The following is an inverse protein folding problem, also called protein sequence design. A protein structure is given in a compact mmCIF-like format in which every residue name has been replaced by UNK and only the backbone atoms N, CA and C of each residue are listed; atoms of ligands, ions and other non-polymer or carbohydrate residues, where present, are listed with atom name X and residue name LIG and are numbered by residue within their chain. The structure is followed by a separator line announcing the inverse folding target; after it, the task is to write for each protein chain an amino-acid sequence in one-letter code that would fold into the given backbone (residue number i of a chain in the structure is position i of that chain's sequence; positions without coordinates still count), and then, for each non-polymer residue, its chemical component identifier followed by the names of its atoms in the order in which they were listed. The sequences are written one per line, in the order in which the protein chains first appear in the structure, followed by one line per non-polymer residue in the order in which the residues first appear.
data_IF_910168840753
#
_entry.id   IF_910168840753
#
_cell.length_a   1.000
_cell.length_b   1.000
_cell.length_c   1.000
_cell.angle_alpha   90.00
_cell.angle_beta   90.00
_cell.angle_gamma   90.00
#
_symmetry.space_group_name_H-M   'P 1'
#
loop_
_entity.id
_entity.type
_entity.pdbx_description
1 polymer ?
#
# COMPACT_ATOMS: atom_id res chain seq x y z
N UNK A 1 -0.99 -5.73 -1.43
CA UNK A 1 -1.90 -4.70 -1.18
C UNK A 1 -3.52 -6.10 -1.12
N UNK A 2 -3.27 -6.57 -0.18
CA UNK A 2 -4.71 -7.11 0.05
C UNK A 2 -5.93 -6.32 1.29
N UNK A 3 -6.59 -7.27 2.21
CA UNK A 3 -7.50 -6.90 3.07
C UNK A 3 -6.84 -5.30 4.30
N UNK A 4 -5.04 -5.87 4.62
CA UNK A 4 -4.42 -5.28 4.68
C UNK A 4 -3.43 -5.05 3.93
N UNK A 5 -2.40 -3.77 3.68
CA UNK A 5 -1.39 -3.54 3.23
C UNK A 5 -0.34 -3.67 4.36
N UNK A 6 0.83 -4.11 2.79
CA UNK A 6 2.55 -4.61 3.51
C UNK A 6 3.19 -4.15 2.27
N UNK A 7 4.16 -3.29 3.41
CA UNK A 7 5.53 -3.47 2.13
C UNK A 7 6.81 -3.83 2.81
N UNK A 8 7.58 -4.64 1.73
CA UNK A 8 8.42 -4.76 2.34
C UNK A 8 10.11 -4.96 1.78
N UNK A 9 11.06 -4.56 2.43
CA UNK A 9 12.27 -4.28 1.59
C UNK A 9 13.58 -5.42 2.53
N UNK A 10 13.77 -6.49 1.63
CA UNK A 10 14.96 -6.44 2.17
C UNK A 10 16.27 -6.10 2.19
N UNK A 11 17.12 -6.17 3.48
CA UNK A 11 18.11 -5.61 4.06
C UNK A 11 19.33 -6.68 4.33
N UNK A 12 20.55 -6.36 4.40
CA UNK A 12 21.73 -6.77 4.99
C UNK A 12 22.05 -6.45 6.14
N UNK A 13 21.19 -5.56 7.16
CA UNK A 13 21.54 -4.81 8.17
C UNK A 13 20.82 -5.86 9.13
N UNK A 14 21.10 -5.99 10.43
CA UNK A 14 20.45 -6.62 11.12
C UNK A 14 20.11 -5.47 12.53
N UNK A 15 20.02 -3.95 12.43
CA UNK A 15 19.61 -3.03 13.13
C UNK A 15 18.13 -3.23 13.11
N UNK A 16 17.63 -2.93 13.85
CA UNK A 16 15.81 -2.74 14.17
C UNK A 16 15.64 -1.19 13.94
N UNK A 17 14.44 -0.29 13.36
CA UNK A 17 13.87 0.53 13.27
C UNK A 17 14.12 1.16 14.71
N UNK A 18 14.96 2.78 14.76
CA UNK A 18 14.92 3.22 16.22
C UNK A 18 13.80 3.73 16.39
N UNK A 19 12.63 4.58 15.60
CA UNK A 19 11.93 4.91 15.81
C UNK A 19 10.39 4.22 16.44
N UNK A 20 10.66 2.03 15.65
CA UNK A 20 9.85 1.40 16.08
C UNK A 20 8.63 1.42 15.23
N UNK A 21 8.51 2.17 13.76
CA UNK A 21 7.72 2.59 12.72
C UNK A 21 7.41 1.13 12.39
N UNK A 22 8.55 0.31 11.92
CA UNK A 22 8.42 -0.81 11.33
C UNK A 22 9.15 -1.72 11.75
N UNK A 23 8.76 -2.87 11.38
CA UNK A 23 9.67 -4.35 12.31
C UNK A 23 10.60 -5.13 11.22
N UNK A 24 11.66 -5.58 11.99
CA UNK A 24 12.63 -5.92 11.20
C UNK A 24 12.60 -7.85 11.47
N UNK A 25 12.64 -8.76 10.79
CA UNK A 25 12.43 -10.07 10.92
C UNK A 25 13.98 -10.28 9.97
N UNK A 26 14.16 -11.77 10.50
CA UNK A 26 15.10 -12.41 9.04
C UNK A 26 14.26 -13.21 8.54
N UNK A 27 15.34 -13.31 7.06
CA UNK A 27 14.86 -14.07 5.87
C UNK A 27 15.33 -15.43 6.12
N UNK A 28 14.86 -16.74 5.21
CA UNK A 28 15.39 -17.34 5.31
C UNK A 28 16.47 -17.94 4.62
N UNK A 29 16.57 -17.07 3.48
CA UNK A 29 18.14 -16.61 3.40
C UNK A 29 19.39 -15.88 4.37
N UNK A 30 20.27 -16.95 4.30
CA UNK A 30 21.23 -16.56 5.13
C UNK A 30 21.84 -15.19 4.89
N UNK A 31 22.18 -13.91 6.16
CA UNK A 31 22.45 -12.82 6.07
C UNK A 31 21.66 -12.48 5.54
N UNK A 32 20.38 -12.12 5.53
CA UNK A 32 19.07 -11.42 4.99
C UNK A 32 18.60 -11.12 6.19
N UNK A 33 18.43 -10.30 6.19
CA UNK A 33 17.03 -9.40 6.88
C UNK A 33 15.70 -8.80 6.05
N UNK A 34 14.51 -8.35 6.72
CA UNK A 34 13.40 -7.50 5.94
C UNK A 34 13.51 -6.77 6.62
N UNK A 35 12.84 -5.35 6.17
CA UNK A 35 11.89 -4.26 7.10
C UNK A 35 10.56 -4.49 6.67
N UNK A 36 9.68 -4.96 7.78
CA UNK A 36 8.19 -4.65 7.31
C UNK A 36 7.16 -3.24 7.96
N UNK A 37 6.86 -2.69 6.36
CA UNK A 37 5.60 -1.35 7.21
C UNK A 37 4.13 -1.98 6.94
N UNK A 38 3.51 -2.07 7.65
CA UNK A 38 1.92 -2.74 7.78
C UNK A 38 1.09 -1.49 8.01
N UNK A 39 0.11 -1.61 7.17
CA UNK A 39 -0.88 -0.73 7.40
C UNK A 39 -2.24 -1.74 7.38
N UNK A 40 -3.23 -1.22 8.50
CA UNK A 40 -4.47 -2.32 9.22
C UNK A 40 -5.34 -2.65 7.80
N UNK A 41 -5.40 -1.20 6.67
CA UNK A 41 -7.13 -1.08 6.15
C UNK A 41 -6.89 -0.87 4.65
N UNK A 42 -6.41 -1.91 3.70
CA UNK A 42 -5.54 -1.27 2.59
C UNK A 42 -7.44 -1.53 1.73
N UNK A 43 -7.39 -3.19 0.98
CA UNK A 43 -8.84 -3.61 0.62
C UNK A 43 -9.89 -3.15 1.31
N UNK A 44 -9.53 -3.50 2.46
CA UNK A 44 -10.68 -3.46 3.36
C UNK A 44 -11.25 -2.25 3.43
N UNK A 45 -10.67 -1.11 3.31
CA UNK A 45 -11.49 0.22 3.06
C UNK A 45 -11.94 0.43 2.05
N UNK A 46 -11.93 -0.20 0.97
CA UNK A 46 -12.93 -0.58 -0.51
C UNK A 46 -14.13 -1.01 0.34
N UNK A 47 -14.03 -2.50 0.23
CA UNK A 47 -14.53 -3.24 0.90
C UNK A 47 -16.05 -2.99 1.81
N UNK A 48 -15.25 -1.51 2.82
CA UNK A 48 -16.46 -1.03 3.64
C UNK A 48 -17.36 -0.44 3.04
N UNK A 49 -16.60 0.45 1.98
CA UNK A 49 -17.46 1.37 1.22
C UNK A 49 -18.14 0.98 0.07
N UNK A 50 -18.04 -0.28 -0.16
CA UNK A 50 -18.70 -0.85 -1.32
C UNK A 50 -20.00 -1.61 -0.21
N UNK A 51 -19.85 -1.90 1.32
CA UNK A 51 -21.15 -1.93 2.22
C UNK A 51 -21.84 -1.02 2.01
N UNK A 52 -21.82 0.79 2.47
CA UNK A 52 -22.21 1.25 2.89
C UNK A 52 -23.18 1.79 1.45
N UNK A 53 -22.22 1.95 0.36
CA UNK A 53 -23.19 2.51 -0.52
C UNK A 53 -24.11 1.04 -1.35
N UNK A 54 -23.73 0.18 -0.85
CA UNK A 54 -24.49 -1.32 -1.38
C UNK A 54 -24.27 -1.23 -2.98
N UNK A 55 -22.82 -1.81 -3.66
CA UNK A 55 -21.89 -1.23 -4.69
C UNK A 55 -20.76 -2.23 -4.89
N UNK A 56 -20.45 -2.80 -5.54
CA UNK A 56 -19.81 -3.53 -5.47
C UNK A 56 -19.21 -4.19 -6.98
N UNK A 57 -19.08 -3.33 -7.96
CA UNK A 57 -19.17 -3.16 -9.51
C UNK A 57 -17.59 -2.92 -9.43
N UNK A 58 -16.71 -3.71 -9.25
CA UNK A 58 -15.33 -3.23 -9.64
C UNK A 58 -15.10 -3.05 -10.96
N UNK A 59 -15.21 -3.38 -11.63
CA UNK A 59 -14.88 -3.09 -13.22
C UNK A 59 -15.40 -1.47 -13.22
N UNK A 60 -16.84 -1.45 -13.04
CA UNK A 60 -16.94 0.04 -13.09
C UNK A 60 -16.73 1.00 -12.02
N UNK A 61 -16.36 0.63 -10.98
CA UNK A 61 -15.36 1.28 -9.38
C UNK A 61 -14.18 1.83 -10.53
N UNK A 62 -13.45 1.03 -11.40
CA UNK A 62 -12.24 1.51 -11.60
C UNK A 62 -12.08 2.27 -13.21
N UNK A 63 -13.17 2.06 -14.11
CA UNK A 63 -13.49 2.81 -14.82
C UNK A 63 -13.88 4.58 -14.56
N UNK A 64 -14.64 4.33 -13.65
CA UNK A 64 -15.47 5.86 -12.86
C UNK A 64 -13.86 6.14 -12.23
N UNK A 65 -13.48 6.24 -11.35
CA UNK A 65 -12.72 6.59 -10.40
C UNK A 65 -11.15 7.20 -11.74
N UNK A 66 -10.66 6.23 -13.08
CA UNK A 66 -10.21 6.92 -13.87
C UNK A 66 -10.19 8.23 -14.13
N UNK A 67 -11.66 8.15 -14.43
CA UNK A 67 -11.58 9.49 -14.68
C UNK A 67 -11.91 11.09 -14.51
N UNK A 68 -11.42 10.58 -12.78
CA UNK A 68 -11.19 11.63 -11.71
C UNK A 68 -10.23 12.24 -11.54
N UNK A 69 -10.12 13.54 -11.28
CA UNK A 69 -8.96 14.14 -11.29
C UNK A 69 -7.87 13.44 -9.77
N UNK A 70 -6.37 13.71 -10.25
CA UNK A 70 -5.78 13.71 -8.57
C UNK A 70 -6.19 14.33 -7.95
N UNK A 71 -6.29 14.02 -6.59
CA UNK A 71 -6.56 14.73 -5.41
C UNK A 71 -8.21 14.79 -5.19
N UNK A 72 -8.98 14.11 -5.97
CA UNK A 72 -10.23 13.62 -5.64
C UNK A 72 -11.38 14.58 -5.32
N UNK A 73 -10.98 15.84 -6.20
CA UNK A 73 -11.70 17.14 -6.07
C UNK A 73 -11.39 17.69 -4.53
N UNK A 74 -10.40 17.38 -4.06
CA UNK A 74 -10.30 17.69 -3.15
C UNK A 74 -10.65 16.86 -1.70
N UNK A 75 -10.89 15.61 -1.89
CA UNK A 75 -11.13 14.87 -1.06
C UNK A 75 -10.27 13.96 -0.64
N UNK A 76 -10.12 13.74 0.42
CA UNK A 76 -9.12 13.16 1.62
C UNK A 76 -9.55 12.15 2.36
N UNK A 77 -8.99 10.86 2.28
CA UNK A 77 -9.42 9.47 3.04
C UNK A 77 -8.22 9.19 4.27
N UNK A 78 -8.12 9.23 5.26
CA UNK A 78 -7.96 8.57 6.14
C UNK A 78 -7.72 7.27 6.02
N UNK A 79 -7.15 5.87 5.80
CA UNK A 79 -7.61 5.06 5.99
C UNK A 79 -7.63 4.05 7.42
N UNK A 80 -7.59 4.65 8.27
CA UNK A 80 -7.41 4.07 9.49
C UNK A 80 -8.27 3.48 10.12
N UNK A 81 -9.46 2.77 9.45
CA UNK A 81 -10.58 1.71 9.91
C UNK A 81 -10.59 1.08 10.82
N UNK A 82 -9.34 0.39 11.28
CA UNK A 82 -9.15 0.00 12.57
C UNK A 82 -8.46 0.23 13.62
N UNK A 83 -7.75 1.16 13.62
CA UNK A 83 -6.73 2.31 13.98
C UNK A 83 -5.68 1.64 13.24
N UNK A 84 -4.58 2.49 13.18
CA UNK A 84 -2.94 2.30 12.66
C UNK A 84 -1.88 1.52 13.47
N UNK A 85 -1.27 0.73 12.40
CA UNK A 85 0.06 -0.05 12.50
C UNK A 85 1.76 1.66 12.17
N UNK A 86 1.70 0.83 11.08
CA UNK A 86 2.77 1.65 10.34
C UNK A 86 2.05 3.60 9.93
N UNK A 87 2.91 4.05 9.67
CA UNK A 87 3.87 4.89 10.75
C UNK A 87 3.34 5.06 11.98
N UNK A 88 2.43 5.02 12.50
CA UNK A 88 1.66 5.66 13.66
C UNK A 88 1.52 5.14 14.95
N UNK A 89 1.75 3.77 15.01
CA UNK A 89 1.36 2.87 15.87
C UNK A 89 0.18 3.66 16.58
N UNK A 90 -0.82 3.39 16.28
CA UNK A 90 -2.17 4.83 16.39
C UNK A 90 -3.50 3.49 16.93
N UNK A 91 -3.50 2.54 17.92
CA UNK A 91 -4.65 1.89 17.83
C UNK A 91 -5.51 2.66 18.51
N UNK A 92 -6.01 4.34 18.15
CA UNK A 92 -7.11 4.72 18.78
C UNK A 92 -7.40 5.85 16.96
N UNK A 93 -6.51 5.55 16.31
CA UNK A 93 -6.70 5.92 14.60
C UNK A 93 -8.00 5.57 14.33
N UNK A 94 -8.68 6.56 13.48
CA UNK A 94 -9.88 6.25 13.19
C UNK A 94 -10.12 7.05 11.25
N UNK A 95 -10.63 5.99 10.73
CA UNK A 95 -11.21 6.40 9.18
C UNK A 95 -11.70 8.07 8.97
N UNK A 96 -11.43 8.54 8.54
CA UNK A 96 -11.78 9.99 8.21
C UNK A 96 -11.85 10.25 6.40
N UNK A 97 -12.97 10.87 6.23
CA UNK A 97 -13.33 11.30 4.86
C UNK A 97 -13.23 12.96 5.18
N UNK A 98 -12.46 13.53 4.61
CA UNK A 98 -12.44 15.02 4.20
C UNK A 98 -12.39 15.77 3.57
N UNK A 99 -12.93 16.83 3.39
CA UNK A 99 -13.32 17.76 2.45
C UNK A 99 -14.86 17.64 1.43
N UNK A 100 -15.55 17.13 1.78
CA UNK A 100 -16.94 16.91 1.59
C UNK A 100 -17.62 18.19 0.91
N UNK A 101 -18.63 17.77 0.13
CA UNK A 101 -19.14 19.26 -0.47
C UNK A 101 -19.96 18.34 -1.22
N UNK A 102 -21.40 19.08 -1.72
CA UNK A 102 -22.54 18.36 -2.66
C UNK A 102 -22.32 17.93 -3.78
N UNK A 103 -20.95 18.62 -4.89
CA UNK A 103 -20.87 18.45 -5.70
C UNK A 103 -19.84 17.28 -6.05
N UNK A 104 -19.42 16.47 -5.09
CA UNK A 104 -19.22 15.34 -5.07
C UNK A 104 -20.27 13.91 -4.57
N UNK A 105 -19.88 12.72 -5.62
CA UNK A 105 -20.01 11.71 -6.16
C UNK A 105 -19.72 10.47 -4.87
N UNK A 106 -20.32 9.23 -5.47
CA UNK A 106 -19.68 7.97 -4.65
C UNK A 106 -18.27 7.58 -5.44
N UNK A 107 -18.00 7.68 -6.37
CA UNK A 107 -16.69 7.75 -6.97
C UNK A 107 -16.06 8.93 -6.85
N UNK A 108 -16.22 9.70 -6.73
CA UNK A 108 -15.30 10.89 -5.93
C UNK A 108 -14.52 10.30 -4.85
N UNK A 109 -15.33 9.41 -3.92
CA UNK A 109 -15.24 8.91 -2.56
C UNK A 109 -14.20 7.72 -2.61
N UNK A 110 -14.91 6.63 -3.68
CA UNK A 110 -13.71 5.69 -4.47
C UNK A 110 -12.34 6.29 -4.13
N UNK A 111 -12.19 7.36 -5.18
CA UNK A 111 -10.59 7.82 -5.84
C UNK A 111 -10.31 8.32 -4.17
N UNK A 112 -10.57 8.50 -3.53
CA UNK A 112 -10.23 9.19 -2.60
C UNK A 112 -9.37 8.26 -1.50
N UNK A 113 -10.45 6.90 -1.60
CA UNK A 113 -10.20 5.66 -0.70
C UNK A 113 -8.52 5.14 -1.43
N UNK A 114 -8.68 5.14 -2.93
CA UNK A 114 -7.49 4.65 -3.25
C UNK A 114 -5.97 5.20 -2.91
N UNK A 115 -6.15 6.89 -3.49
CA UNK A 115 -5.41 7.44 -2.99
C UNK A 115 -4.60 7.66 -1.59
N UNK A 116 -5.46 7.77 -0.72
CA UNK A 116 -5.33 7.43 0.81
C UNK A 116 -5.02 5.99 1.04
N UNK A 117 -5.49 4.98 0.62
CA UNK A 117 -4.43 3.94 0.77
C UNK A 117 -3.03 3.79 -0.24
N UNK A 118 -3.14 4.73 -1.03
CA UNK A 118 -1.63 4.47 -1.43
C UNK A 118 -0.62 5.17 -0.57
N UNK A 119 -1.61 6.89 -0.46
CA UNK A 119 -0.68 7.74 1.09
C UNK A 119 -0.57 7.17 2.33
N UNK A 120 -1.01 5.98 2.37
CA UNK A 120 -0.81 4.76 3.85
C UNK A 120 0.24 4.19 3.67
N UNK A 121 0.62 3.42 2.43
CA UNK A 121 1.40 2.60 1.46
C UNK A 121 2.89 3.69 1.45
N UNK A 122 2.54 4.92 1.40
CA UNK A 122 3.73 5.70 0.76
C UNK A 122 4.26 5.81 2.28
N UNK A 123 3.72 6.61 3.78
CA UNK A 123 4.00 6.17 5.09
C UNK A 123 4.99 5.13 4.94
N UNK A 124 4.50 3.90 4.88
CA UNK A 124 5.38 2.41 5.22
C UNK A 124 6.40 2.71 4.18
N UNK A 125 6.64 3.03 2.94
CA UNK A 125 7.66 2.68 1.91
C UNK A 125 8.61 3.75 2.81
N UNK A 126 8.42 5.05 2.64
CA UNK A 126 9.05 6.21 3.71
C UNK A 126 9.95 5.64 5.34
N UNK A 127 8.94 5.04 5.73
CA UNK A 127 9.40 5.18 7.24
C UNK A 127 10.53 3.38 6.89
N UNK A 128 10.63 2.75 5.77
CA UNK A 128 11.32 1.84 5.58
C UNK A 128 12.95 1.93 5.02
N UNK A 129 12.78 3.42 4.76
CA UNK A 129 14.23 4.16 4.48
C UNK A 129 14.70 3.86 3.32
N UNK A 130 13.61 3.72 2.13
CA UNK A 130 14.06 2.65 0.79
C UNK A 130 14.62 3.30 -0.32
N UNK A 131 16.11 3.90 -0.08
CA UNK A 131 16.52 4.52 -0.89
C UNK A 131 17.12 3.58 -2.06
N UNK A 132 17.40 3.42 -3.23
CA UNK A 132 17.54 2.92 -4.30
C UNK A 132 17.03 2.05 -4.58
N UNK A 133 15.73 1.57 -4.32
CA UNK A 133 14.80 0.86 -4.91
C UNK A 133 14.55 1.14 -6.90
N UNK A 134 14.84 -0.24 -7.06
CA UNK A 134 14.75 0.24 -8.49
C UNK A 134 13.33 -0.60 -8.83
N UNK A 135 12.62 -1.69 -8.40
CA UNK A 135 11.11 -1.65 -8.65
C UNK A 135 10.74 -2.56 -7.37
N UNK A 136 9.32 -2.18 -7.25
CA UNK A 136 8.56 -2.38 -6.61
C UNK A 136 7.58 -3.83 -7.16
N UNK A 137 7.49 -5.01 -6.44
CA UNK A 137 7.12 -6.14 -7.04
C UNK A 137 5.19 -5.84 -5.96
N UNK A 138 4.02 -5.96 -7.26
CA UNK A 138 2.84 -6.12 -6.34
C UNK A 138 2.00 -7.16 -6.36
N UNK A 139 1.49 -7.86 -5.11
CA UNK A 139 0.47 -9.16 -5.71
C UNK A 139 -0.88 -8.18 -4.54
N UNK A 140 -1.94 -9.34 -4.47
CA UNK A 140 -3.04 -9.21 -3.58
C UNK A 140 -4.03 -8.58 -4.45
N UNK A 141 -5.22 -8.12 -3.85
CA UNK A 141 -6.66 -8.08 -4.21
C UNK A 141 -6.43 -6.72 -4.91
N UNK A 142 -6.03 -5.88 -4.56
CA UNK A 142 -5.75 -4.47 -5.08
C UNK A 142 -4.97 -4.34 -6.06
N UNK A 143 -3.84 -5.47 -6.75
CA UNK A 143 -3.12 -5.44 -8.09
C UNK A 143 -3.82 -6.12 -9.11
N UNK A 144 -4.88 -6.19 -9.46
CA UNK A 144 -6.19 -6.90 -9.63
C UNK A 144 -6.68 -5.39 -10.78
N UNK A 145 -6.58 -4.36 -10.09
CA UNK A 145 -7.11 -2.73 -10.54
C UNK A 145 -5.56 -2.19 -10.96
N UNK A 146 -5.79 -2.21 -12.88
CA UNK A 146 -4.26 -1.77 -13.29
C UNK A 146 -4.57 -0.13 -13.13
N UNK A 147 -5.68 0.46 -13.26
CA UNK A 147 -5.70 2.43 -12.69
C UNK A 147 -5.24 2.11 -11.28
N UNK A 148 -5.41 1.79 -9.97
CA UNK A 148 -4.86 1.53 -8.74
C UNK A 148 -3.61 1.60 -8.29
N UNK A 149 -3.10 0.26 -9.59
CA UNK A 149 -1.63 0.03 -9.50
C UNK A 149 -0.88 1.51 -9.66
N UNK A 150 -1.55 1.81 -11.39
CA UNK A 150 -0.37 3.26 -11.26
C UNK A 150 -0.73 4.30 -10.76
N UNK A 151 -1.83 4.76 -9.97
CA UNK A 151 -2.06 5.49 -8.83
C UNK A 151 -0.72 5.22 -7.82
N UNK A 152 -0.57 3.87 -7.32
CA UNK A 152 0.27 3.54 -6.16
C UNK A 152 1.69 4.34 -7.00
N UNK A 153 1.88 3.43 -8.25
CA UNK A 153 3.46 4.16 -9.12
C UNK A 153 3.64 5.67 -8.73
N UNK A 154 2.45 6.43 -9.10
CA UNK A 154 2.84 7.80 -9.45
C UNK A 154 3.23 8.00 -7.46
N UNK A 155 1.91 7.83 -7.05
CA UNK A 155 2.37 8.56 -5.61
C UNK A 155 3.89 8.09 -4.94
N UNK A 156 4.19 6.44 -5.21
CA UNK A 156 5.71 6.74 -4.57
C UNK A 156 6.76 6.79 -5.52
N UNK A 157 6.37 7.06 -6.31
CA UNK A 157 7.26 8.25 -7.04
C UNK A 157 8.49 6.47 -7.82
N UNK A 158 7.98 5.36 -7.66
CA UNK A 158 8.60 4.36 -8.32
C UNK A 158 8.06 3.24 -8.83
N UNK A 159 8.70 2.89 -9.49
CA UNK A 159 8.38 1.59 -10.80
C UNK A 159 7.72 0.28 -10.07
N UNK A 160 6.22 0.19 -10.85
CA UNK A 160 5.99 -1.10 -9.85
C UNK A 160 5.68 -2.05 -10.91
N UNK A 161 6.02 -3.54 -10.87
CA UNK A 161 5.89 -4.18 -11.52
C UNK A 161 4.45 -6.14 -10.83
N UNK A 162 3.74 -6.37 -11.75
CA UNK A 162 3.29 -7.72 -11.94
C UNK A 162 4.41 -8.70 -12.09
N UNK A 163 4.11 -9.73 -11.20
CA UNK A 163 5.04 -10.66 -12.00
C UNK A 163 3.56 -12.27 -12.56
N UNK A 164 4.51 -13.41 -12.90
CA UNK A 164 3.89 -14.34 -13.26
C UNK A 164 3.17 -14.90 -12.40
N UNK A 165 3.66 -14.80 -11.20
CA UNK A 165 2.68 -15.54 -9.29
C UNK A 165 2.32 -14.68 -8.78
N UNK A 166 1.06 -15.02 -8.81
CA UNK A 166 0.06 -14.17 -7.97
C UNK A 166 0.02 -14.80 -6.09
N UNK A 167 0.51 -16.33 -6.19
CA UNK A 167 0.43 -17.10 -4.81
C UNK A 167 1.91 -16.43 -4.18
N UNK A 168 2.50 -15.88 -3.48
CA UNK A 168 3.38 -15.34 -3.05
C UNK A 168 3.84 -16.15 -2.02
N UNK A 169 3.66 -16.51 -0.94
CA UNK A 169 3.89 -17.48 -0.13
C UNK A 169 3.86 -18.88 -0.25
N UNK A 170 2.75 -19.49 -1.24
CA UNK A 170 3.10 -20.86 -1.31
C UNK A 170 3.85 -20.85 -2.75
N UNK A 171 4.25 -20.27 -3.06
CA UNK A 171 5.44 -20.34 -4.33
C UNK A 171 6.84 -20.12 -3.31
N UNK A 172 7.04 -19.57 -2.61
CA UNK A 172 8.32 -19.33 -2.07
C UNK A 172 8.24 -20.79 -1.57
N UNK A 173 7.06 -20.95 -0.47
CA UNK A 173 7.37 -22.23 0.00
C UNK A 173 8.14 -23.74 -0.66
N UNK A 174 7.49 -23.48 -2.23
CA UNK A 174 8.00 -24.41 -3.22
C UNK A 174 9.05 -24.44 -3.59
N UNK A 175 9.46 -22.78 -4.09
CA UNK A 175 11.38 -22.55 -3.84
C UNK A 175 12.11 -23.12 -3.00
N UNK A 176 11.64 -23.02 -1.66
CA UNK A 176 12.48 -23.61 -0.71
C UNK A 176 12.32 -24.54 -0.79
N UNK A 177 11.73 -25.70 -0.57
CA UNK A 177 11.48 -26.95 -0.93
C UNK A 177 12.11 -27.70 -2.02
N UNK A 178 12.06 -26.90 -3.71
CA UNK A 178 13.25 -27.28 -4.59
C UNK A 178 14.65 -26.65 -4.55
N UNK A 179 15.07 -26.17 -3.47
CA UNK A 179 16.48 -25.60 -3.40
C UNK A 179 16.97 -26.74 -2.28
N UNK A 180 16.29 -27.00 -1.47
CA UNK A 180 16.89 -28.22 -0.24
C UNK A 180 16.71 -29.30 -1.13
N UNK A 181 16.27 -29.93 -2.23
CA UNK A 181 15.98 -30.83 -2.86
C UNK A 181 17.37 -30.96 -4.05
N UNK A 182 17.60 -29.74 -4.57
CA UNK A 182 18.81 -29.52 -5.66
C UNK A 182 20.13 -29.06 -5.17
N UNK A 183 20.27 -28.62 -4.00
CA UNK A 183 21.29 -27.50 -3.87
C UNK A 183 21.09 -26.01 -4.48
N UNK A 184 20.33 -25.57 -5.21
CA UNK A 184 20.75 -24.71 -6.11
C UNK A 184 19.63 -23.38 -4.88
N UNK A 185 20.51 -22.37 -4.89
CA UNK A 185 20.16 -21.15 -4.44
C UNK A 185 18.72 -20.80 -4.65
N UNK A 186 17.90 -20.51 -3.34
CA UNK A 186 16.53 -19.82 -4.20
C UNK A 186 16.52 -18.65 -4.70
N UNK A 187 17.33 -17.79 -4.49
CA UNK A 187 17.62 -16.34 -5.78
C UNK A 187 17.50 -17.42 -7.20
N UNK A 188 18.42 -18.13 -7.34
CA UNK A 188 18.53 -18.62 -8.60
C UNK A 188 17.60 -19.27 -9.27
N UNK A 189 16.54 -20.02 -8.44
CA UNK A 189 15.69 -20.41 -9.03
C UNK A 189 14.54 -19.30 -8.96
N UNK A 190 13.95 -18.47 -8.07
CA UNK A 190 13.31 -17.44 -8.28
C UNK A 190 13.19 -16.54 -9.79
N UNK A 191 14.29 -16.73 -9.84
CA UNK A 191 14.99 -15.51 -11.20
C UNK A 191 14.28 -16.37 -12.60
N UNK A 192 14.51 -17.79 -12.70
CA UNK A 192 13.88 -19.05 -13.57
C UNK A 192 12.53 -18.44 -13.52
N UNK A 193 11.83 -19.05 -12.55
CA UNK A 193 10.54 -19.25 -12.32
C UNK A 193 9.27 -18.38 -12.36
N UNK A 194 10.38 -17.05 -12.06
CA UNK A 194 9.48 -15.58 -11.99
C UNK A 194 10.03 -14.54 -13.04
N UNK A 195 8.71 -14.65 -13.82
CA UNK A 195 8.84 -13.58 -14.36
C UNK A 195 8.09 -12.19 -14.31
N UNK A 196 8.96 -10.93 -15.11
CA UNK A 196 7.39 -9.55 -14.98
C UNK A 196 6.71 -9.93 -16.08
N UNK A 197 5.53 -9.59 -15.47
CA UNK A 197 4.03 -9.74 -16.68
C UNK A 197 3.83 -8.00 -17.44
N UNK A 198 3.73 -7.55 -16.13
CA UNK A 198 2.72 -5.85 -16.69
C UNK A 198 3.95 -4.84 -15.43
N UNK A 199 3.89 -3.80 -16.34
CA UNK A 199 4.85 -3.02 -15.47
C UNK A 199 4.49 -1.40 -15.16
N UNK A 200 4.23 -0.63 -14.62
CA UNK A 200 3.53 0.39 -14.49
C UNK A 200 4.83 1.65 -13.86
N UNK A 201 4.90 2.49 -14.75
CA UNK A 201 5.95 3.44 -14.53
C UNK A 201 5.45 4.78 -14.24
N UNK A 202 5.99 5.38 -12.94
CA UNK A 202 5.31 6.43 -12.34
C UNK A 202 5.48 7.98 -13.33
N UNK A 203 4.43 8.19 -13.63
CA UNK A 203 4.56 9.87 -14.73
C UNK A 203 4.69 10.70 -13.33
N UNK A 204 5.99 11.68 -13.72
CA UNK A 204 6.68 12.62 -12.85
C UNK A 204 5.51 14.05 -12.17
N UNK A 205 5.23 14.31 -13.52
CA UNK A 205 3.96 15.25 -13.31
C UNK A 205 2.82 15.10 -12.49
N UNK A 206 2.62 13.47 -12.34
CA UNK A 206 1.29 13.17 -11.55
C UNK A 206 1.93 12.39 -10.24
N UNK A 207 3.50 12.46 -9.83
CA UNK A 207 3.98 11.92 -8.82
C UNK A 207 3.96 13.43 -7.90
N UNK A 208 4.88 14.42 -9.06
CA UNK A 208 4.63 16.01 -8.02
C UNK A 208 3.60 16.54 -7.53
N UNK A 209 2.13 15.79 -8.38
CA UNK A 209 0.68 16.66 -7.92
C UNK A 209 0.35 15.48 -6.52
N UNK A 210 0.81 14.44 -6.63
CA UNK A 210 0.59 13.56 -5.33
C UNK A 210 1.28 13.77 -4.16
N UNK A 211 2.46 14.09 -4.34
CA UNK A 211 3.60 14.75 -3.08
C UNK A 211 3.19 15.51 -2.48
N UNK A 212 2.16 16.80 -2.97
CA UNK A 212 1.57 17.94 -2.48
C UNK A 212 0.42 17.49 -1.50
N UNK A 213 -0.12 16.44 -2.09
CA UNK A 213 -1.63 15.65 -1.37
C UNK A 213 -0.82 14.91 -0.24
N UNK A 214 0.32 14.54 -0.82
CA UNK A 214 0.46 13.74 1.35
C UNK A 214 1.18 14.59 1.72
N UNK A 215 1.75 15.50 1.52
CA UNK A 215 1.75 16.50 2.60
C UNK A 215 0.36 16.98 3.49
N UNK A 216 -0.74 16.77 3.15
CA UNK A 216 -2.40 17.63 3.54
C UNK A 216 -2.47 16.79 4.12
N UNK A 217 -2.08 15.07 3.85
CA UNK A 217 -2.89 13.68 4.33
C UNK A 217 -1.98 13.68 5.63
N UNK A 218 -0.50 13.74 5.57
CA UNK A 218 -0.16 13.78 6.91
C UNK A 218 -0.51 14.61 7.69
N UNK A 219 -0.52 16.03 7.59
CA UNK A 219 -1.25 16.96 8.41
C UNK A 219 -2.54 16.45 8.75
N UNK A 220 -3.62 16.51 8.42
CA UNK A 220 -5.05 15.69 8.38
C UNK A 220 -4.75 14.62 9.87
N UNK A 221 -3.71 13.79 9.69
CA UNK A 221 -3.78 12.74 10.67
C UNK A 221 -2.99 13.50 11.53
N UNK A 222 -2.20 14.58 11.70
CA UNK A 222 -1.66 14.81 13.21
C UNK A 222 -2.34 16.05 13.70
N UNK A 223 -3.18 16.94 13.19
CA UNK A 223 -4.67 17.21 13.47
C UNK A 223 -5.45 16.45 14.24
N UNK A 224 -5.76 15.73 13.82
CA UNK A 224 -6.82 14.44 14.73
C UNK A 224 -6.34 13.70 15.25
N UNK A 225 -5.43 13.14 15.68
CA UNK A 225 -4.41 12.17 16.24
C UNK A 225 -4.89 12.78 18.00
N UNK A 226 -5.07 13.81 18.57
CA UNK A 226 -5.67 14.05 19.74
C UNK A 226 -6.93 13.59 19.95
N UNK A 227 -7.84 13.93 18.98
CA UNK A 227 -9.25 13.45 19.30
C UNK A 227 -9.52 12.00 19.20
N UNK A 228 -8.75 11.71 18.50
CA UNK A 228 -8.94 10.03 18.32
C UNK A 228 -9.09 9.50 19.49
N UNK A 229 -8.18 9.60 20.89
CA UNK A 229 -8.28 9.15 21.73
C UNK A 229 -9.24 9.65 22.76
N UNK A 230 -10.16 11.04 22.73
CA UNK A 230 -10.87 11.02 23.68
C UNK A 230 -12.30 10.58 22.92
N UNK A 231 -12.66 10.01 21.67
CA UNK A 231 -13.90 9.52 21.23
C UNK A 231 -14.06 8.37 21.65
N UNK A 232 -15.20 7.76 21.82
CA UNK A 232 -15.78 6.83 21.91
C UNK A 232 -15.35 5.69 20.85
N UNK A 233 -14.88 4.54 21.17
CA UNK A 233 -14.62 3.28 19.91
C UNK A 233 -15.69 2.59 19.74
N UNK A 234 -17.00 2.72 20.40
CA UNK A 234 -17.89 2.12 19.69
C UNK A 234 -18.12 0.09 21.15
#
# INVERSE_FOLDING_TARGET
VGTSGTVLVPTFKNEPDEDGKVHLFSHVVNNVNYYMGVMLSATNSVEWFNKIVNFNEYDIINAEVDKIPIGARGLFFLPYLNGERTPHNDPNARGVIFGLSSAHNRFDIYRAIFEGVGYGLKDCFVSLKSSGIREIRITGGGSKSKVWVKMIADILGNRIVKVSSTEGAAYGAAILAFSALTGIEPSGISNKWISVVESFVPDEENSKKYEKNYVIFGQLYNLLKELFGRIDKG
#
